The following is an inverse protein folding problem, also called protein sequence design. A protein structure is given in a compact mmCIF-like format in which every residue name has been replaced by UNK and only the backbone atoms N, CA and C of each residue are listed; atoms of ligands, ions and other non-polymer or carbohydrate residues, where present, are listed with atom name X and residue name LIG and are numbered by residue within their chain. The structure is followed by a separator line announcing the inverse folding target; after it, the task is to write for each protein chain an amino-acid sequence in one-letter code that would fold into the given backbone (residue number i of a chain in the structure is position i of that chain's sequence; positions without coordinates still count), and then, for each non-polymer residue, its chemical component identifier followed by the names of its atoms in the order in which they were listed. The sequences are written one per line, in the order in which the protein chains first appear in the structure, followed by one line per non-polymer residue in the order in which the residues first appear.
data_IF_994795474667
#
_entry.id   IF_994795474667
#
_cell.length_a   1.000
_cell.length_b   1.000
_cell.length_c   1.000
_cell.angle_alpha   90.00
_cell.angle_beta   90.00
_cell.angle_gamma   90.00
#
_symmetry.space_group_name_H-M   'P 1'
#
loop_
_entity.id
_entity.type
_entity.pdbx_description
1 polymer ?
#
# COMPACT_ATOMS: atom_id res chain seq x y z
N UNK A 1 -16.29 21.70 -13.79
CA UNK A 1 -15.93 19.81 -13.64
C UNK A 1 -14.62 20.08 -13.89
N UNK A 2 -13.83 19.64 -12.74
CA UNK A 2 -12.15 19.26 -12.40
C UNK A 2 -11.34 18.43 -14.36
N UNK A 3 -10.86 19.24 -14.79
CA UNK A 3 -10.07 19.04 -16.09
C UNK A 3 -9.59 18.79 -15.46
N UNK A 4 -9.05 17.03 -16.02
CA UNK A 4 -7.97 16.16 -15.82
C UNK A 4 -6.80 16.41 -16.82
N UNK A 5 -5.77 16.74 -15.88
CA UNK A 5 -4.53 17.75 -16.49
C UNK A 5 -3.23 16.51 -17.11
N UNK A 6 -3.37 15.62 -16.63
CA UNK A 6 -2.73 14.42 -17.08
C UNK A 6 -3.37 13.26 -16.41
N UNK A 7 -2.96 12.25 -17.66
CA UNK A 7 -3.63 10.28 -17.33
C UNK A 7 -1.78 10.17 -17.81
N UNK A 8 -1.79 8.94 -16.68
CA UNK A 8 -0.47 7.89 -16.41
C UNK A 8 -1.28 6.66 -16.35
N UNK A 9 -0.50 5.60 -16.80
CA UNK A 9 -0.46 4.29 -16.79
C UNK A 9 0.66 3.98 -15.74
N UNK A 10 0.30 3.47 -14.90
CA UNK A 10 1.51 2.81 -13.78
C UNK A 10 1.06 1.40 -13.35
N UNK A 11 2.45 0.82 -14.05
CA UNK A 11 2.58 -0.72 -13.98
C UNK A 11 2.68 -1.45 -12.72
N UNK A 12 2.06 -1.98 -12.06
CA UNK A 12 2.33 -3.08 -10.47
C UNK A 12 2.82 -4.46 -11.02
N UNK A 13 4.35 -4.40 -10.54
CA UNK A 13 4.57 -5.86 -10.58
C UNK A 13 3.74 -6.67 -9.62
N UNK A 14 2.97 -7.80 -9.94
CA UNK A 14 2.61 -8.83 -8.90
C UNK A 14 3.52 -10.12 -9.20
N UNK A 15 4.33 -10.20 -8.07
CA UNK A 15 5.40 -11.71 -7.77
C UNK A 15 4.85 -13.13 -8.40
N UNK A 16 4.65 -14.04 -8.73
CA UNK A 16 4.28 -15.34 -8.68
C UNK A 16 3.90 -15.64 -7.46
N UNK A 17 2.28 -16.39 -7.08
CA UNK A 17 1.85 -16.21 -6.07
C UNK A 17 1.47 -15.45 -5.04
N UNK A 18 1.63 -14.22 -5.65
CA UNK A 18 1.40 -12.80 -4.81
C UNK A 18 -0.07 -12.02 -5.08
N UNK A 19 -0.83 -11.77 -4.78
CA UNK A 19 -2.07 -10.87 -5.05
C UNK A 19 -1.75 -9.12 -4.67
N UNK A 20 -2.40 -8.47 -5.33
CA UNK A 20 -2.44 -7.03 -4.59
C UNK A 20 -3.53 -6.55 -4.94
N UNK A 21 -4.10 -5.73 -3.41
CA UNK A 21 -5.35 -4.82 -3.18
C UNK A 21 -4.59 -3.68 -3.13
N UNK A 22 -5.07 -2.75 -3.69
CA UNK A 22 -5.47 -1.37 -4.00
C UNK A 22 -6.75 -0.56 -3.61
N UNK A 23 -6.27 0.22 -2.89
CA UNK A 23 -7.90 1.00 -1.97
C UNK A 23 -7.45 2.79 -1.91
N UNK A 24 -8.38 3.33 -1.66
CA UNK A 24 -7.85 5.11 -0.95
C UNK A 24 -8.90 5.02 0.63
N UNK A 25 -7.62 5.69 1.48
CA UNK A 25 -8.38 5.29 2.85
C UNK A 25 -7.45 7.13 3.21
N UNK A 26 -8.02 7.45 4.93
CA UNK A 26 -7.83 8.52 5.11
C UNK A 26 -7.16 8.15 6.60
N UNK A 27 -6.41 9.26 7.30
CA UNK A 27 -6.00 9.24 8.63
C UNK A 27 -4.56 8.08 8.59
N UNK A 28 -3.59 8.26 9.60
CA UNK A 28 -2.55 7.48 9.48
C UNK A 28 -2.52 6.36 10.43
N UNK A 29 -3.99 5.95 10.94
CA UNK A 29 -4.10 4.79 11.51
C UNK A 29 -4.41 3.61 10.80
N UNK A 30 -4.64 4.08 9.70
CA UNK A 30 -5.12 3.32 8.19
C UNK A 30 -4.12 2.10 8.15
N UNK A 31 -2.52 2.15 8.57
CA UNK A 31 -1.22 1.56 8.43
C UNK A 31 -1.67 0.12 9.63
N UNK A 32 -2.05 0.49 10.96
CA UNK A 32 -2.14 -0.13 11.49
C UNK A 32 -3.47 -1.28 11.50
N UNK A 33 -4.58 -0.27 11.64
CA UNK A 33 -5.87 -1.53 11.25
C UNK A 33 -5.84 -2.05 10.40
N UNK A 34 -5.29 -1.94 9.31
CA UNK A 34 -5.08 -3.16 7.63
C UNK A 34 -4.04 -3.80 8.56
N UNK A 35 -2.98 -3.75 9.29
CA UNK A 35 -1.58 -4.58 9.36
C UNK A 35 -2.74 -5.29 10.31
N UNK A 36 -3.65 -4.93 12.02
CA UNK A 36 -4.57 -5.87 12.40
C UNK A 36 -5.38 -6.76 11.86
N UNK A 37 -5.65 -6.10 10.97
CA UNK A 37 -6.89 -6.78 10.11
C UNK A 37 -6.36 -7.91 9.00
N UNK A 38 -5.22 -7.86 8.72
CA UNK A 38 -4.72 -8.86 7.64
C UNK A 38 -3.88 -9.81 8.80
N UNK A 39 -3.11 -9.73 9.68
CA UNK A 39 -2.64 -10.48 10.69
C UNK A 39 -3.57 -11.44 11.25
N UNK A 40 -4.49 -11.03 11.84
CA UNK A 40 -5.58 -11.93 12.39
C UNK A 40 -6.18 -12.70 11.74
N UNK A 41 -6.24 -12.25 10.32
CA UNK A 41 -6.99 -12.76 9.37
C UNK A 41 -6.70 -14.42 9.02
N UNK A 42 -5.12 -14.99 8.76
CA UNK A 42 -5.04 -16.21 9.13
C UNK A 42 -3.42 -16.57 10.06
N UNK A 43 -2.87 -17.31 9.99
CA UNK A 43 -1.70 -17.52 11.06
C UNK A 43 -0.64 -17.58 10.34
N UNK A 44 -0.66 -17.83 8.84
CA UNK A 44 0.32 -18.10 7.87
C UNK A 44 0.65 -16.68 6.85
N UNK A 45 -0.42 -15.74 7.08
CA UNK A 45 -0.10 -14.89 5.62
C UNK A 45 0.95 -14.25 5.96
N UNK A 46 1.89 -13.63 4.84
CA UNK A 46 2.52 -13.08 4.48
C UNK A 46 2.06 -11.87 3.71
N UNK A 47 3.02 -10.84 4.25
CA UNK A 47 2.26 -9.37 3.44
C UNK A 47 3.12 -8.16 4.22
N UNK A 48 3.04 -7.01 2.92
CA UNK A 48 3.17 -6.00 3.00
C UNK A 48 2.11 -4.90 2.38
N UNK A 49 2.22 -4.00 3.49
CA UNK A 49 1.21 -2.67 3.09
C UNK A 49 2.00 -1.48 3.06
N UNK A 50 1.59 -0.74 2.72
CA UNK A 50 2.16 0.83 2.39
C UNK A 50 0.98 1.57 1.87
N UNK A 51 1.11 2.88 3.19
CA UNK A 51 0.47 4.05 2.78
C UNK A 51 0.69 5.66 2.37
N UNK A 52 -0.17 6.25 1.64
CA UNK A 52 0.25 7.56 1.28
C UNK A 52 -0.13 8.46 2.10
N UNK A 53 0.35 8.80 3.31
CA UNK A 53 -0.28 10.31 3.99
C UNK A 53 -0.49 11.35 2.91
N UNK A 54 -1.46 12.28 2.67
CA UNK A 54 -1.34 12.63 1.97
C UNK A 54 -1.31 14.62 2.24
N UNK A 55 -0.98 14.36 4.09
CA UNK A 55 -0.94 15.92 4.58
C UNK A 55 0.44 15.29 5.39
N UNK A 56 1.14 16.97 6.27
CA UNK A 56 1.72 16.85 7.55
C UNK A 56 3.45 16.25 6.41
N UNK A 57 4.08 15.16 7.41
CA UNK A 57 5.00 14.50 7.28
C UNK A 57 5.02 14.08 5.79
N UNK A 58 3.76 13.77 4.82
CA UNK A 58 3.53 13.02 3.30
C UNK A 58 4.66 12.05 3.62
N UNK A 59 4.70 11.00 3.96
CA UNK A 59 6.10 9.94 4.30
C UNK A 59 4.41 8.46 3.87
N UNK A 60 5.44 7.42 2.96
CA UNK A 60 4.74 6.17 2.71
C UNK A 60 5.31 6.06 3.88
N UNK A 61 3.57 5.44 4.56
CA UNK A 61 3.84 4.60 6.17
C UNK A 61 3.56 3.18 5.39
N UNK A 62 4.63 2.59 6.17
CA UNK A 62 4.64 0.81 5.67
C UNK A 62 5.15 -0.35 7.13
N UNK A 63 3.92 -0.87 6.62
CA UNK A 63 3.98 -2.08 7.69
C UNK A 63 4.02 -3.83 7.23
N UNK A 64 4.15 -4.96 7.75
CA UNK A 64 3.76 -6.07 7.13
C UNK A 64 5.00 -7.25 8.27
N UNK A 65 4.70 -8.23 7.35
CA UNK A 65 5.61 -9.54 7.98
C UNK A 65 6.20 -9.67 7.28
N UNK A 66 6.57 -9.87 5.95
CA UNK A 66 7.28 -9.96 4.78
C UNK A 66 8.01 -8.57 3.94
N UNK A 67 9.30 -8.97 4.10
CA UNK A 67 10.18 -7.97 3.61
C UNK A 67 10.44 -7.48 2.17
N UNK A 68 10.20 -8.31 1.80
CA UNK A 68 10.23 -7.97 -0.25
C UNK A 68 8.69 -7.86 -0.40
N UNK A 69 7.64 -8.23 0.36
CA UNK A 69 6.12 -7.46 0.23
C UNK A 69 6.41 -6.14 0.46
N UNK A 70 6.51 -5.54 1.61
CA UNK A 70 6.71 -4.50 2.38
C UNK A 70 7.75 -3.38 1.22
N UNK A 71 8.76 -3.60 0.68
CA UNK A 71 9.48 -3.14 -0.14
C UNK A 71 8.30 -2.94 -1.50
N UNK A 72 8.06 -3.79 -1.66
CA UNK A 72 7.28 -3.89 -3.51
C UNK A 72 6.17 -3.14 -3.08
N UNK A 73 5.60 -2.86 -1.64
CA UNK A 73 4.26 -2.23 -1.67
C UNK A 73 4.78 -0.82 -1.44
N UNK A 74 6.04 -0.32 -0.44
CA UNK A 74 6.56 0.97 -0.84
C UNK A 74 6.73 1.14 -1.65
N UNK A 75 7.28 0.73 -3.27
CA UNK A 75 8.21 1.13 -4.34
C UNK A 75 6.36 1.44 -5.24
N UNK A 76 5.79 0.25 -4.75
CA UNK A 76 4.72 0.77 -5.79
C UNK A 76 3.26 2.12 -5.10
N UNK A 77 3.11 2.21 -3.93
CA UNK A 77 2.53 3.33 -3.48
C UNK A 77 3.51 4.82 -3.80
N UNK A 78 5.19 4.74 -3.80
CA UNK A 78 6.08 5.86 -4.34
C UNK A 78 5.02 5.91 -5.69
N UNK A 79 4.85 5.32 -6.62
CA UNK A 79 5.03 5.11 -8.48
C UNK A 79 3.38 5.78 -8.61
N UNK A 80 2.25 5.21 -7.64
CA UNK A 80 0.82 5.72 -7.62
C UNK A 80 0.82 7.21 -7.22
N UNK A 81 1.93 7.38 -6.10
CA UNK A 81 1.49 8.74 -5.52
C UNK A 81 0.21 9.14 -4.78
#
# INVERSE_FOLDING_TARGET
MPEIRRLEVVQIPIPEGANVIIGHSHFIKTVEDLYEALITSSPGIRFGLAFNEASGKRLVRIDGNDEELIKLASETALKVG
#
